data_IF_665994020424
#
_entry.id   IF_665994020424
#
_cell.length_a   1.000
_cell.length_b   1.000
_cell.length_c   1.000
_cell.angle_alpha   90.00
_cell.angle_beta   90.00
_cell.angle_gamma   90.00
#
_symmetry.space_group_name_H-M   'P 1'
#
loop_
_entity.id
_entity.type
_entity.pdbx_description
1 polymer ?
#
# COMPACT_ATOMS: atom_id res chain seq x y z
N UNK A 1 1.67 18.38 -19.62
CA UNK A 1 1.65 16.58 -19.44
C UNK A 1 1.37 16.81 -17.91
N UNK A 2 0.63 16.06 -16.70
CA UNK A 2 0.74 16.25 -15.42
C UNK A 2 1.78 14.56 -15.17
N UNK A 3 3.61 15.38 -15.08
CA UNK A 3 3.87 14.58 -14.42
C UNK A 3 3.20 13.94 -12.67
N UNK A 4 2.61 12.99 -12.76
CA UNK A 4 2.43 12.43 -11.75
C UNK A 4 3.56 11.33 -11.63
N UNK A 5 4.69 12.15 -10.64
CA UNK A 5 5.84 11.56 -10.46
C UNK A 5 5.19 10.40 -9.41
N UNK A 6 3.97 10.04 -8.83
CA UNK A 6 3.59 8.94 -7.86
C UNK A 6 2.68 9.06 -8.20
N UNK A 7 2.13 7.44 -8.00
CA UNK A 7 0.61 7.06 -7.79
C UNK A 7 0.71 6.12 -6.79
N UNK A 8 -0.82 5.87 -6.19
CA UNK A 8 -0.87 5.19 -5.33
C UNK A 8 -2.34 3.69 -5.67
N UNK A 9 -2.26 3.24 -4.86
CA UNK A 9 -3.14 2.08 -4.74
C UNK A 9 -3.99 2.11 -3.30
N UNK A 10 -5.29 1.77 -2.74
CA UNK A 10 -5.75 1.36 -1.53
C UNK A 10 -6.77 0.22 -2.14
N UNK A 11 -6.49 -0.78 -1.22
CA UNK A 11 -7.22 -2.26 -0.93
C UNK A 11 -7.57 -2.26 0.35
N UNK A 12 -8.40 -2.44 0.52
CA UNK A 12 -9.31 -3.26 1.97
C UNK A 12 -10.13 -4.20 1.80
N UNK A 13 -9.98 -5.08 2.34
CA UNK A 13 -10.77 -6.84 2.72
C UNK A 13 -10.19 -7.23 1.72
N UNK A 14 -8.96 -7.65 0.85
CA UNK A 14 -8.89 -8.66 0.32
C UNK A 14 -8.42 -9.99 0.79
N UNK A 15 -9.71 -10.77 0.71
CA UNK A 15 -9.56 -12.47 0.91
C UNK A 15 -8.77 -13.09 2.09
N UNK A 16 -7.59 -13.18 1.65
CA UNK A 16 -6.42 -13.32 2.57
C UNK A 16 -6.18 -12.67 3.58
N UNK A 17 -6.16 -11.85 3.50
CA UNK A 17 -5.76 -10.56 5.27
C UNK A 17 -6.40 -9.53 5.45
N UNK A 18 -7.23 -9.31 6.51
CA UNK A 18 -8.09 -8.86 7.39
C UNK A 18 -7.46 -7.42 7.65
N UNK A 19 -7.77 -6.62 6.74
CA UNK A 19 -6.96 -5.49 7.10
C UNK A 19 -7.04 -4.30 6.05
N UNK A 20 -6.59 -3.26 6.05
CA UNK A 20 -6.68 -2.37 4.45
C UNK A 20 -4.46 -1.89 3.95
N UNK A 21 -4.52 -2.45 2.76
CA UNK A 21 -3.32 -1.93 2.26
C UNK A 21 -3.29 -0.57 1.13
N UNK A 22 -2.08 -0.45 1.57
CA UNK A 22 -1.76 0.88 0.44
C UNK A 22 -0.74 0.90 -0.12
N UNK A 23 -0.19 1.00 -1.01
CA UNK A 23 1.15 0.55 -2.06
C UNK A 23 1.19 1.93 -2.87
N UNK A 24 2.50 2.77 -2.73
CA UNK A 24 3.10 3.94 -3.65
C UNK A 24 3.71 3.41 -4.69
N UNK A 25 3.84 3.88 -5.69
CA UNK A 25 4.42 3.67 -7.02
C UNK A 25 4.76 5.07 -7.08
N UNK A 26 6.07 4.99 -8.29
CA UNK A 26 7.32 6.22 -8.10
C UNK A 26 7.48 5.78 -9.93
N UNK A 27 6.85 6.00 -10.94
CA UNK A 27 7.16 6.14 -12.63
C UNK A 27 7.20 4.01 -12.43
N UNK A 28 5.84 3.82 -12.07
CA UNK A 28 5.45 2.24 -11.89
C UNK A 28 6.06 1.30 -11.00
N UNK A 29 7.13 2.09 -10.42
CA UNK A 29 7.85 1.17 -9.45
C UNK A 29 7.53 1.71 -7.93
N UNK A 30 6.99 0.23 -7.35
CA UNK A 30 6.68 0.21 -6.25
C UNK A 30 7.96 0.65 -4.99
N UNK A 31 7.63 1.65 -4.29
CA UNK A 31 8.32 2.43 -3.41
C UNK A 31 8.28 2.09 -1.87
N UNK A 32 7.02 1.90 -1.44
CA UNK A 32 6.66 1.86 -0.39
C UNK A 32 5.36 1.42 -0.01
N UNK A 33 5.09 0.41 0.68
CA UNK A 33 3.71 -0.48 1.16
C UNK A 33 3.72 -0.38 2.72
N UNK A 34 2.10 0.17 2.92
CA UNK A 34 1.82 -0.06 4.41
C UNK A 34 0.58 -0.75 4.73
N UNK A 35 0.82 -1.47 5.10
CA UNK A 35 -0.06 -2.42 5.38
C UNK A 35 -0.68 -2.34 6.81
N UNK A 36 -2.63 -2.43 7.43
CA UNK A 36 -2.74 -2.60 8.59
C UNK A 36 -3.24 -4.18 8.60
N UNK A 37 -2.86 -4.70 9.92
CA UNK A 37 -3.70 -5.82 10.28
C UNK A 37 -4.85 -5.53 11.22
N UNK A 38 -6.07 -6.00 10.92
CA UNK A 38 -6.98 -5.52 11.62
C UNK A 38 -7.58 -6.31 12.77
N UNK A 39 -6.84 -7.78 12.46
CA UNK A 39 -7.08 -8.66 13.23
C UNK A 39 -5.99 -9.44 14.56
N UNK A 40 -4.56 -8.87 14.44
CA UNK A 40 -3.78 -8.54 14.60
C UNK A 40 -3.26 -7.10 15.53
N UNK A 41 -4.13 -6.34 14.86
CA UNK A 41 -4.13 -4.85 15.29
C UNK A 41 -2.40 -4.28 14.80
N UNK A 42 -1.62 -5.21 13.97
CA UNK A 42 -0.63 -4.59 13.37
C UNK A 42 -0.22 -3.66 12.56
N UNK A 43 0.69 -3.12 12.28
CA UNK A 43 1.13 -1.95 10.91
C UNK A 43 2.61 -2.53 10.62
N UNK A 44 2.59 -2.61 9.51
CA UNK A 44 3.81 -3.16 8.05
C UNK A 44 4.01 -1.96 7.71
N UNK A 45 5.05 -1.53 7.72
CA UNK A 45 6.17 -0.99 6.84
C UNK A 45 6.75 -1.30 5.79
N UNK A 46 7.19 -0.76 4.77
CA UNK A 46 8.01 -1.40 3.54
C UNK A 46 8.74 -0.27 2.97
N UNK A 47 9.82 -0.33 2.61
CA UNK A 47 10.51 0.49 1.91
C UNK A 47 11.24 -0.15 0.85
N UNK A 48 11.41 0.00 -0.44
CA UNK A 48 12.11 -0.62 -1.52
C UNK A 48 13.20 0.36 -2.11
#
# INVERSE_FOLDING_TARGET
MKNKDYSYIIAGDVSLRDGIDMEVYKNENLVLEIFRDDMDKKRTLRIF
#
